data_IF_112614592088
#
_entry.id   IF_112614592088
#
_cell.length_a   1.000
_cell.length_b   1.000
_cell.length_c   1.000
_cell.angle_alpha   90.00
_cell.angle_beta   90.00
_cell.angle_gamma   90.00
#
_symmetry.space_group_name_H-M   'P 1'
#
loop_
_entity.id
_entity.type
_entity.pdbx_description
1 polymer ?
#
# COMPACT_ATOMS: atom_id res chain seq x y z
N UNK A 1 3.12 -10.21 -19.33
CA UNK A 1 4.39 -9.34 -20.12
C UNK A 1 5.52 -9.95 -20.69
N UNK A 2 6.10 -9.66 -21.71
CA UNK A 2 6.87 -10.19 -22.50
C UNK A 2 8.63 -10.25 -21.36
N UNK A 3 8.92 -10.90 -21.34
CA UNK A 3 10.27 -10.86 -20.38
C UNK A 3 11.39 -9.84 -20.51
N UNK A 4 11.84 -9.02 -21.73
CA UNK A 4 12.07 -8.29 -22.02
C UNK A 4 11.95 -7.06 -21.13
N UNK A 5 10.39 -6.38 -21.57
CA UNK A 5 9.84 -5.62 -21.04
C UNK A 5 9.72 -5.60 -19.12
N UNK A 6 9.36 -6.91 -18.90
CA UNK A 6 9.79 -7.38 -17.47
C UNK A 6 11.30 -7.15 -17.01
N UNK A 7 11.82 -7.17 -17.56
CA UNK A 7 13.25 -7.28 -17.46
C UNK A 7 13.51 -5.35 -17.28
N UNK A 8 13.46 -4.61 -18.06
CA UNK A 8 13.08 -3.11 -18.23
C UNK A 8 12.78 -2.27 -16.95
N UNK A 9 11.36 -2.97 -16.73
CA UNK A 9 10.51 -2.23 -15.55
C UNK A 9 11.27 -2.64 -14.25
N UNK A 10 11.47 -3.87 -14.16
CA UNK A 10 12.74 -4.44 -13.25
C UNK A 10 13.75 -3.30 -13.02
N UNK A 11 14.77 -3.31 -14.06
CA UNK A 11 15.77 -2.82 -14.09
C UNK A 11 15.19 -1.00 -13.89
N UNK A 12 14.54 -0.50 -14.46
CA UNK A 12 14.08 0.93 -13.61
C UNK A 12 13.84 1.11 -12.34
N UNK A 13 12.95 0.33 -11.89
CA UNK A 13 12.17 -0.16 -11.00
C UNK A 13 13.81 -0.34 -9.83
N UNK A 14 14.77 -1.30 -9.41
CA UNK A 14 15.75 -1.21 -9.02
C UNK A 14 17.07 -0.08 -8.98
N UNK A 15 17.06 0.75 -10.34
CA UNK A 15 17.77 2.06 -10.65
C UNK A 15 17.59 2.71 -9.54
N UNK A 16 16.01 3.10 -9.73
CA UNK A 16 15.20 4.73 -8.71
C UNK A 16 15.36 3.86 -7.24
N UNK A 17 15.35 2.66 -6.99
CA UNK A 17 15.33 2.25 -5.25
C UNK A 17 16.77 2.69 -4.77
N UNK A 18 17.95 2.47 -5.91
CA UNK A 18 19.24 2.61 -5.61
C UNK A 18 19.54 3.98 -5.91
N UNK A 19 19.07 4.76 -6.24
CA UNK A 19 18.64 6.10 -5.87
C UNK A 19 18.57 7.00 -5.11
N UNK A 20 17.40 6.45 -4.13
CA UNK A 20 17.16 6.95 -3.06
C UNK A 20 17.46 5.78 -1.70
N UNK A 21 18.24 5.04 -2.08
CA UNK A 21 19.21 4.82 -1.21
C UNK A 21 19.99 5.64 -0.40
N UNK A 22 19.92 5.76 0.85
CA UNK A 22 20.58 6.74 1.86
C UNK A 22 22.33 6.29 1.99
N UNK A 23 22.36 4.99 1.78
CA UNK A 23 23.67 4.14 1.90
C UNK A 23 24.10 3.88 0.33
N UNK A 24 23.97 4.15 -0.66
CA UNK A 24 24.09 3.87 -2.17
C UNK A 24 25.59 5.14 -2.27
N UNK A 25 26.36 3.65 -2.64
CA UNK A 25 28.10 3.85 -2.92
C UNK A 25 28.25 4.58 -3.65
N UNK A 26 27.66 4.60 -4.92
CA UNK A 26 28.14 5.81 -5.94
C UNK A 26 27.63 7.12 -5.52
N UNK A 27 26.72 7.64 -4.76
CA UNK A 27 26.61 8.85 -4.90
C UNK A 27 26.85 9.17 -3.50
N UNK A 28 27.02 8.57 -2.29
CA UNK A 28 28.22 8.55 -1.28
C UNK A 28 29.54 8.39 -1.70
N UNK A 29 29.82 7.33 -2.24
CA UNK A 29 31.15 7.46 -2.66
C UNK A 29 31.84 8.55 -3.69
N UNK A 30 30.95 9.53 -4.37
CA UNK A 30 31.68 10.17 -5.09
C UNK A 30 31.68 11.85 -3.89
N UNK A 31 30.64 11.92 -3.22
CA UNK A 31 30.73 12.54 -1.96
C UNK A 31 32.03 12.97 -1.21
N UNK A 32 31.67 11.75 -0.90
CA UNK A 32 33.45 11.24 0.16
C UNK A 32 34.33 11.46 -0.25
N UNK A 33 34.70 11.93 -1.65
CA UNK A 33 35.87 12.32 -2.57
C UNK A 33 36.79 13.56 -1.87
N UNK A 34 35.98 14.64 -1.71
CA UNK A 34 35.84 15.78 -1.75
C UNK A 34 36.07 15.81 -0.13
N UNK A 35 35.56 14.84 0.88
CA UNK A 35 35.63 15.09 2.25
C UNK A 35 37.31 14.37 2.47
N UNK A 36 37.22 13.04 2.05
CA UNK A 36 38.51 12.67 2.26
C UNK A 36 40.16 13.18 1.60
N UNK A 37 39.57 14.00 0.22
CA UNK A 37 40.38 14.41 0.22
C UNK A 37 40.83 16.11 0.98
N UNK A 38 40.22 16.78 1.67
CA UNK A 38 40.53 17.79 2.78
C UNK A 38 40.32 17.11 4.03
N UNK A 39 39.96 16.13 4.30
CA UNK A 39 40.68 15.40 5.46
C UNK A 39 42.49 14.50 5.46
N UNK A 40 42.47 14.70 4.33
CA UNK A 40 43.95 14.18 3.90
C UNK A 40 45.38 15.29 3.89
N UNK A 41 44.02 16.66 3.12
CA UNK A 41 45.30 17.24 3.61
C UNK A 41 45.48 18.24 4.67
N UNK A 42 45.20 17.98 5.75
CA UNK A 42 45.14 18.11 6.94
C UNK A 42 43.85 19.41 7.59
N UNK A 43 43.07 19.03 6.82
CA UNK A 43 41.83 20.07 7.22
C UNK A 43 41.15 19.58 8.41
N UNK A 44 40.56 20.04 9.19
CA UNK A 44 39.93 18.82 10.39
C UNK A 44 38.26 19.43 9.97
N UNK A 45 37.58 17.95 10.74
CA UNK A 45 36.32 17.81 10.10
C UNK A 45 35.37 18.95 10.24
N UNK A 46 35.17 19.79 11.40
CA UNK A 46 34.89 21.07 11.44
C UNK A 46 34.96 22.31 10.71
N UNK A 47 35.95 22.55 9.66
CA UNK A 47 36.31 23.45 9.33
C UNK A 47 35.44 22.82 7.95
N UNK A 48 35.69 21.63 7.25
CA UNK A 48 35.32 20.61 6.11
C UNK A 48 33.69 21.03 5.98
N UNK A 49 33.27 20.60 7.41
CA UNK A 49 31.85 20.00 7.25
C UNK A 49 30.78 21.83 7.37
N UNK A 50 31.31 23.04 7.91
CA UNK A 50 31.51 24.39 7.46
C UNK A 50 31.56 24.75 6.09
N UNK A 51 32.70 24.49 5.50
CA UNK A 51 32.47 24.69 4.34
C UNK A 51 31.91 24.29 2.96
N UNK A 52 31.71 23.26 3.29
CA UNK A 52 30.26 22.47 2.17
C UNK A 52 28.91 22.18 2.91
N UNK A 53 28.35 23.47 3.98
CA UNK A 53 27.49 23.18 4.43
C UNK A 53 26.64 22.10 4.80
N UNK A 54 27.50 21.33 5.60
CA UNK A 54 26.66 19.93 6.38
C UNK A 54 26.95 19.94 7.50
N UNK A 55 26.13 18.85 8.20
CA UNK A 55 26.09 18.63 9.69
C UNK A 55 27.47 17.62 9.99
N UNK A 56 28.07 17.73 10.68
CA UNK A 56 29.20 17.31 11.06
C UNK A 56 29.05 15.87 10.97
N UNK A 57 28.11 15.07 11.53
CA UNK A 57 27.65 14.05 12.10
C UNK A 57 27.41 13.42 10.17
N UNK A 58 26.68 13.97 9.41
CA UNK A 58 26.86 14.10 7.92
C UNK A 58 27.75 13.83 7.43
N UNK A 59 29.09 14.95 7.27
CA UNK A 59 30.28 14.63 7.26
C UNK A 59 31.30 13.77 7.30
N UNK A 60 31.09 13.21 8.82
CA UNK A 60 31.75 11.93 9.70
C UNK A 60 31.23 10.68 8.61
N UNK A 61 29.93 10.54 8.64
CA UNK A 61 29.24 9.20 7.44
C UNK A 61 29.63 9.27 6.22
N UNK A 62 29.49 10.22 5.70
CA UNK A 62 30.36 10.58 4.22
C UNK A 62 31.82 10.19 3.96
N UNK A 63 32.44 10.61 5.05
CA UNK A 63 33.80 10.51 5.09
C UNK A 63 34.31 9.03 5.16
N UNK A 64 33.46 8.51 6.09
CA UNK A 64 33.54 7.16 6.45
C UNK A 64 33.33 5.94 5.39
N UNK A 65 32.87 6.57 3.62
CA UNK A 65 32.16 5.48 3.09
C UNK A 65 33.48 4.84 2.28
N UNK A 66 34.14 3.75 1.97
CA UNK A 66 34.68 2.85 1.58
C UNK A 66 34.67 3.01 -0.05
N UNK A 67 33.99 3.77 -0.75
CA UNK A 67 33.74 3.38 -2.28
C UNK A 67 34.30 4.96 -2.48
N UNK A 68 34.99 6.19 -1.75
CA UNK A 68 35.58 7.06 -2.11
C UNK A 68 37.19 6.69 -3.10
N UNK A 69 37.91 5.09 -2.41
CA UNK A 69 38.84 5.21 -2.64
C UNK A 69 39.18 4.49 -4.10
N UNK A 70 37.93 4.60 -5.15
CA UNK A 70 37.93 4.33 -5.96
C UNK A 70 37.72 5.47 -7.27
N UNK A 71 38.33 6.93 -6.72
CA UNK A 71 37.78 7.74 -7.26
C UNK A 71 39.26 8.94 -7.20
N UNK A 72 39.33 9.89 -8.23
CA UNK A 72 40.77 9.91 -8.20
C UNK A 72 40.31 11.58 -7.20
N UNK A 73 41.26 11.77 -5.94
CA UNK A 73 41.08 12.27 -4.96
C UNK A 73 41.53 13.95 -5.56
N UNK A 74 40.94 14.93 -5.16
CA UNK A 74 41.59 16.49 -5.42
C UNK A 74 42.83 16.22 -5.00
N UNK A 75 43.85 17.22 -5.25
CA UNK A 75 45.02 17.12 -4.40
C UNK A 75 44.80 19.05 -4.09
N UNK A 76 45.01 19.34 -2.78
CA UNK A 76 44.89 20.75 -2.37
C UNK A 76 46.41 20.80 -1.52
N UNK A 77 46.45 22.34 -1.50
CA UNK A 77 47.21 22.64 -0.84
C UNK A 77 47.14 22.83 0.60
N UNK A 78 48.45 22.63 1.55
CA UNK A 78 48.55 22.59 2.86
C UNK A 78 48.20 23.91 3.42
N UNK A 79 47.58 24.09 4.56
CA UNK A 79 47.82 25.62 5.26
C UNK A 79 47.04 26.69 4.63
N UNK A 80 46.37 26.30 3.60
CA UNK A 80 45.36 27.92 2.79
C UNK A 80 44.22 27.62 3.50
N UNK A 81 42.69 28.37 2.93
CA UNK A 81 41.90 28.71 3.77
C UNK A 81 41.32 27.91 2.69
N UNK A 82 40.01 27.09 2.75
CA UNK A 82 39.92 26.17 1.86
C UNK A 82 38.90 25.94 0.80
N UNK A 83 39.85 25.44 0.04
CA UNK A 83 39.82 26.14 -1.36
C UNK A 83 38.66 26.02 -1.95
N UNK A 84 38.13 27.01 -2.96
CA UNK A 84 36.58 27.30 -3.09
C UNK A 84 36.06 26.39 -4.42
N UNK A 85 37.26 25.85 -4.84
CA UNK A 85 37.60 24.63 -5.25
C UNK A 85 37.01 23.30 -5.07
N UNK A 86 37.13 23.11 -4.14
CA UNK A 86 36.32 21.93 -3.49
C UNK A 86 34.93 21.95 -2.69
N UNK A 87 34.41 23.03 -2.44
CA UNK A 87 33.41 23.26 -2.44
C UNK A 87 32.54 23.43 -3.83
N UNK A 88 33.10 23.84 -5.21
CA UNK A 88 32.50 23.64 -6.52
C UNK A 88 32.84 22.63 -7.32
N UNK A 89 33.29 21.28 -6.58
CA UNK A 89 33.72 20.02 -7.23
C UNK A 89 32.33 19.30 -6.05
N UNK A 90 32.22 19.69 -4.61
CA UNK A 90 31.35 18.81 -3.82
C UNK A 90 29.77 19.36 -4.30
N UNK A 91 29.64 20.56 -4.61
CA UNK A 91 28.29 21.26 -5.19
C UNK A 91 27.80 20.60 -6.87
N UNK A 92 29.03 20.27 -7.38
CA UNK A 92 28.91 19.41 -9.06
C UNK A 92 28.60 18.23 -8.08
N UNK A 93 29.11 17.47 -7.31
CA UNK A 93 28.44 15.85 -7.31
C UNK A 93 27.38 16.14 -6.54
N UNK A 94 27.04 16.81 -5.68
CA UNK A 94 25.88 16.50 -5.21
C UNK A 94 24.77 16.80 -6.43
N UNK A 95 24.92 17.93 -7.47
CA UNK A 95 23.80 18.45 -8.52
C UNK A 95 23.73 17.09 -9.03
N UNK A 96 24.89 16.34 -9.68
CA UNK A 96 24.86 14.67 -10.19
C UNK A 96 23.75 13.85 -9.66
N UNK A 97 24.25 13.67 -8.08
CA UNK A 97 23.25 12.70 -7.44
C UNK A 97 21.91 13.41 -7.60
N UNK A 98 21.67 14.70 -7.86
CA UNK A 98 20.36 14.81 -7.65
C UNK A 98 19.62 14.82 -8.84
N UNK A 99 20.54 15.03 -10.12
CA UNK A 99 20.36 14.43 -11.32
C UNK A 99 20.06 13.07 -11.77
N UNK A 100 21.14 12.29 -11.14
CA UNK A 100 20.60 11.22 -11.21
C UNK A 100 19.24 10.40 -10.54
N UNK A 101 19.15 10.74 -9.62
CA UNK A 101 17.60 10.76 -8.56
C UNK A 101 16.46 11.12 -9.79
N UNK A 102 16.63 12.20 -9.86
CA UNK A 102 15.56 12.73 -11.50
C UNK A 102 15.66 12.26 -12.74
N UNK A 103 16.30 11.74 -13.10
CA UNK A 103 16.71 10.53 -13.90
C UNK A 103 15.87 8.92 -14.19
N UNK A 104 16.30 9.07 -13.06
CA UNK A 104 15.93 7.38 -12.29
C UNK A 104 14.63 7.33 -11.98
N UNK A 105 13.65 8.08 -11.36
CA UNK A 105 12.31 8.27 -11.43
C UNK A 105 11.95 8.83 -13.07
N UNK A 106 12.21 9.96 -13.52
CA UNK A 106 11.21 9.74 -15.14
C UNK A 106 11.72 8.83 -15.79
N UNK A 107 12.65 7.78 -15.78
CA UNK A 107 12.74 6.69 -16.57
C UNK A 107 11.48 5.77 -16.02
N UNK A 108 11.41 5.75 -14.78
CA UNK A 108 10.64 4.71 -13.96
C UNK A 108 9.18 4.65 -14.13
N UNK A 109 8.83 6.37 -14.24
CA UNK A 109 7.37 6.79 -14.08
C UNK A 109 7.40 6.71 -15.64
N UNK A 110 7.66 6.93 -16.95
CA UNK A 110 7.79 6.53 -18.28
C UNK A 110 7.09 5.31 -18.69
N UNK A 111 8.23 4.31 -17.87
CA UNK A 111 8.10 2.59 -17.81
C UNK A 111 6.64 2.31 -17.52
N UNK A 112 6.24 3.06 -16.27
CA UNK A 112 5.31 2.42 -15.59
C UNK A 112 3.91 2.93 -16.32
N UNK A 113 3.85 4.09 -17.09
CA UNK A 113 2.86 4.56 -17.64
C UNK A 113 2.64 4.45 -19.45
N UNK A 114 3.77 3.93 -19.92
CA UNK A 114 3.77 3.13 -20.72
C UNK A 114 3.01 1.76 -20.90
N UNK A 115 3.88 0.70 -20.26
CA UNK A 115 3.14 -0.48 -19.45
C UNK A 115 1.65 -0.24 -19.48
N UNK A 116 0.60 0.86 -18.49
CA UNK A 116 -0.01 0.73 -18.21
C UNK A 116 -1.31 0.97 -19.31
N UNK A 117 -1.05 2.38 -19.43
CA UNK A 117 -1.94 3.47 -20.14
C UNK A 117 -1.46 3.13 -21.49
N UNK A 118 -0.45 2.57 -22.11
CA UNK A 118 -0.26 2.54 -23.88
C UNK A 118 -0.59 0.61 -24.47
N UNK A 119 0.13 -0.11 -23.29
CA UNK A 119 -0.02 -1.14 -23.30
C UNK A 119 -1.09 -1.82 -22.46
N UNK A 120 -1.76 -1.39 -21.91
CA UNK A 120 -3.32 -2.10 -21.22
C UNK A 120 -2.63 -3.07 -19.61
N UNK A 121 -1.54 -2.93 -19.68
CA UNK A 121 -1.25 -3.69 -18.37
C UNK A 121 -2.03 -3.03 -16.76
N UNK A 122 -2.64 -4.24 -16.09
CA UNK A 122 -2.87 -3.79 -14.63
C UNK A 122 -1.65 -3.73 -14.16
N UNK A 123 -1.64 -2.79 -12.90
CA UNK A 123 -0.49 -2.46 -11.84
C UNK A 123 -0.74 -3.88 -10.80
N UNK A 124 -1.68 -4.70 -10.89
CA UNK A 124 -2.31 -5.79 -9.92
C UNK A 124 -1.00 -6.50 -10.49
N UNK A 125 -0.94 -6.59 -12.20
CA UNK A 125 0.32 -7.70 -12.82
C UNK A 125 1.49 -6.56 -12.98
N UNK A 126 1.90 -5.62 -12.93
CA UNK A 126 2.96 -4.91 -12.66
C UNK A 126 3.77 -5.35 -11.59
N UNK A 127 3.08 -4.67 -10.42
CA UNK A 127 3.60 -5.21 -9.10
C UNK A 127 4.51 -6.48 -8.72
N UNK A 128 3.93 -7.39 -8.94
CA UNK A 128 5.12 -8.89 -8.75
C UNK A 128 5.88 -8.84 -9.29
N UNK A 129 5.92 -8.00 -10.27
CA UNK A 129 7.33 -8.28 -11.04
C UNK A 129 8.50 -7.56 -10.77
N UNK A 130 8.26 -6.38 -9.70
CA UNK A 130 9.17 -5.48 -8.90
C UNK A 130 9.09 -5.77 -7.62
N UNK A 131 8.24 -6.48 -6.99
CA UNK A 131 8.39 -7.12 -5.41
C UNK A 131 7.53 -5.20 -4.92
N UNK A 132 6.90 -5.24 -5.65
CA UNK A 132 5.88 -2.94 -4.68
C UNK A 132 4.69 -3.70 -5.16
N UNK A 133 3.58 -2.84 -4.28
CA UNK A 133 1.96 -2.99 -4.44
C UNK A 133 2.06 -2.16 -5.76
N UNK A 134 0.95 -2.29 -6.07
CA UNK A 134 -0.63 -1.74 -6.93
C UNK A 134 -0.41 -0.53 -6.84
N UNK A 135 -0.67 -0.24 -5.39
CA UNK A 135 -0.96 1.12 -5.19
C UNK A 135 0.30 2.27 -5.14
N UNK A 136 1.87 1.38 -4.98
CA UNK A 136 2.79 2.13 -5.00
C UNK A 136 2.89 2.82 -6.20
N UNK A 137 2.89 1.62 -7.51
CA UNK A 137 3.29 1.90 -8.65
C UNK A 137 2.12 2.93 -9.34
N UNK A 138 0.85 3.14 -9.02
CA UNK A 138 -0.31 4.00 -9.40
C UNK A 138 0.37 5.47 -8.73
N UNK A 139 1.02 5.60 -7.49
CA UNK A 139 1.25 7.08 -7.27
C UNK A 139 2.22 7.09 -7.39
N UNK A 140 3.21 6.39 -7.89
CA UNK A 140 4.44 6.75 -8.80
C UNK A 140 4.34 7.65 -10.64
N UNK A 141 3.45 6.57 -10.88
CA UNK A 141 2.75 7.05 -12.09
C UNK A 141 1.94 8.33 -12.29
N UNK A 142 1.49 8.44 -11.30
CA UNK A 142 0.64 10.14 -10.83
C UNK A 142 1.36 10.88 -10.46
N UNK A 143 2.66 11.12 -10.47
CA UNK A 143 3.17 12.23 -10.21
C UNK A 143 3.80 12.87 -11.70
N UNK A 144 3.39 14.40 -11.82
CA UNK A 144 3.42 15.06 -12.89
C UNK A 144 5.13 15.01 -13.47
N UNK A 145 4.98 14.68 -14.84
CA UNK A 145 6.37 14.78 -15.58
C UNK A 145 6.69 16.35 -16.53
N UNK A 146 7.96 17.50 -16.12
CA UNK A 146 7.94 18.11 -16.73
C UNK A 146 8.30 17.65 -18.50
N UNK A 147 7.46 17.22 -19.13
CA UNK A 147 7.43 15.96 -20.20
C UNK A 147 8.78 17.38 -21.48
N UNK A 148 9.07 16.91 -21.75
CA UNK A 148 10.87 16.98 -22.52
C UNK A 148 12.27 16.50 -22.46
N UNK A 149 12.08 14.96 -22.37
CA UNK A 149 13.62 14.70 -22.14
C UNK A 149 13.65 13.11 -22.17
N UNK A 150 13.15 11.98 -22.18
CA UNK A 150 13.34 11.10 -22.00
C UNK A 150 12.46 9.76 -23.00
N UNK A 151 12.82 9.58 -24.23
CA UNK A 151 12.11 8.32 -24.59
C UNK A 151 11.14 7.32 -23.62
N UNK A 152 10.55 6.67 -23.68
CA UNK A 152 10.24 5.60 -22.87
C UNK A 152 10.06 4.45 -24.02
N UNK A 153 10.40 3.23 -23.27
CA UNK A 153 10.03 2.01 -23.77
C UNK A 153 8.82 1.57 -24.62
N UNK A 154 9.19 1.37 -26.01
CA UNK A 154 7.88 0.76 -26.53
C UNK A 154 7.37 -0.37 -26.30
N UNK A 155 5.93 -0.52 -25.42
CA UNK A 155 5.47 -1.81 -25.17
C UNK A 155 4.40 -2.06 -26.30
N UNK A 156 4.93 -3.09 -26.81
CA UNK A 156 3.38 -3.95 -27.78
C UNK A 156 1.97 -3.65 -27.09
N UNK A 157 0.87 -3.57 -27.38
CA UNK A 157 -0.40 -3.64 -27.17
C UNK A 157 -0.56 -4.91 -26.51
N UNK A 158 -0.71 -5.16 -25.19
CA UNK A 158 -1.58 -6.81 -25.13
C UNK A 158 -2.93 -6.65 -25.45
N UNK A 159 -2.84 -7.54 -26.21
CA UNK A 159 -4.03 -8.40 -26.64
C UNK A 159 -4.69 -8.83 -25.47
N UNK A 160 -5.49 -8.67 -24.46
CA UNK A 160 -6.17 -9.75 -23.55
C UNK A 160 -7.13 -10.93 -24.38
N UNK A 161 -6.14 -12.00 -24.21
CA UNK A 161 -6.87 -13.12 -24.21
C UNK A 161 -7.60 -13.40 -23.13
N UNK A 162 -8.81 -12.64 -23.43
CA UNK A 162 -10.19 -12.81 -22.60
C UNK A 162 -9.85 -14.94 -23.19
N UNK A 163 -10.27 -15.40 -22.09
CA UNK A 163 -10.72 -16.45 -21.86
C UNK A 163 -12.41 -16.80 -22.10
N UNK A 164 -12.85 -16.99 -23.54
CA UNK A 164 -13.65 -17.11 -23.44
C UNK A 164 -14.84 -16.99 -22.02
N UNK A 165 -14.90 -15.79 -21.41
CA UNK A 165 -16.31 -16.02 -20.81
C UNK A 165 -17.33 -17.18 -21.38
N UNK A 166 -17.54 -18.03 -20.79
CA UNK A 166 -18.48 -18.87 -21.12
C UNK A 166 -19.52 -17.96 -20.73
N UNK A 167 -20.33 -17.54 -21.85
CA UNK A 167 -21.77 -16.06 -21.44
C UNK A 167 -22.28 -16.81 -20.21
N UNK A 168 -21.95 -16.09 -18.98
CA UNK A 168 -22.85 -15.94 -17.73
C UNK A 168 -24.16 -15.67 -18.67
N UNK A 169 -25.02 -16.91 -19.17
CA UNK A 169 -26.36 -16.99 -19.09
C UNK A 169 -27.39 -15.93 -18.32
N UNK A 170 -27.74 -14.68 -18.53
CA UNK A 170 -27.71 -13.60 -17.39
C UNK A 170 -29.23 -14.08 -16.48
N UNK A 171 -28.53 -14.21 -15.65
CA UNK A 171 -29.88 -15.18 -14.63
C UNK A 171 -30.34 -13.97 -14.22
N UNK A 172 -32.00 -14.23 -14.74
CA UNK A 172 -32.83 -13.33 -14.15
C UNK A 172 -32.52 -12.75 -12.58
N UNK A 173 -32.47 -11.61 -12.35
CA UNK A 173 -32.15 -11.14 -11.17
C UNK A 173 -33.47 -11.02 -10.28
N UNK A 174 -33.75 -12.12 -9.36
CA UNK A 174 -34.62 -12.29 -8.42
C UNK A 174 -35.28 -10.74 -7.80
N UNK A 175 -36.23 -10.30 -7.57
CA UNK A 175 -36.80 -9.07 -7.02
C UNK A 175 -36.54 -9.36 -5.29
N UNK A 176 -36.60 -8.53 -4.70
CA UNK A 176 -36.45 -8.83 -3.28
C UNK A 176 -37.79 -8.99 -2.62
N UNK A 177 -38.24 -9.41 -1.90
CA UNK A 177 -39.89 -9.58 -1.13
C UNK A 177 -39.75 -8.46 -0.25
N UNK A 178 -40.64 -8.16 0.20
CA UNK A 178 -41.14 -7.14 1.56
C UNK A 178 -40.09 -7.73 2.43
N UNK A 179 -40.71 -8.94 2.91
CA UNK A 179 -40.78 -9.41 4.08
C UNK A 179 -38.62 -9.27 4.33
N UNK A 180 -37.83 -9.79 3.19
CA UNK A 180 -36.61 -9.39 3.21
C UNK A 180 -36.24 -8.06 2.90
N UNK A 181 -36.62 -7.01 2.56
CA UNK A 181 -36.45 -5.19 2.67
C UNK A 181 -36.52 -4.86 3.93
N UNK A 182 -37.84 -5.47 4.73
CA UNK A 182 -38.15 -4.96 5.93
C UNK A 182 -37.10 -5.46 7.03
N UNK A 183 -36.62 -6.57 6.75
CA UNK A 183 -35.44 -7.58 7.58
C UNK A 183 -34.00 -6.80 7.58
N UNK A 184 -33.98 -6.62 6.66
CA UNK A 184 -32.80 -5.54 5.88
C UNK A 184 -32.29 -4.43 6.73
N UNK A 185 -33.79 -3.70 6.61
CA UNK A 185 -33.62 -2.40 6.91
C UNK A 185 -33.58 -2.44 8.69
N UNK A 186 -34.92 -3.30 9.46
CA UNK A 186 -34.48 -3.24 11.09
C UNK A 186 -33.01 -3.49 11.35
N UNK A 187 -31.81 -4.67 10.66
CA UNK A 187 -30.42 -4.90 10.90
C UNK A 187 -29.97 -4.19 10.79
N UNK A 188 -30.06 -3.24 9.68
CA UNK A 188 -29.07 -1.72 9.31
C UNK A 188 -29.32 -0.84 9.78
N UNK A 189 -30.64 -0.28 10.65
CA UNK A 189 -30.81 0.32 11.82
C UNK A 189 -30.08 0.16 12.77
N UNK A 190 -30.01 -1.13 13.33
CA UNK A 190 -29.35 -1.90 14.33
C UNK A 190 -28.03 -2.05 14.09
N UNK A 191 -27.39 -2.31 13.26
CA UNK A 191 -25.89 -2.54 12.82
C UNK A 191 -25.23 -1.17 12.93
N UNK A 192 -26.45 0.08 12.42
CA UNK A 192 -25.66 1.80 12.59
C UNK A 192 -25.13 2.42 13.72
N UNK A 193 -25.53 1.31 15.11
CA UNK A 193 -25.00 1.41 16.60
C UNK A 193 -24.38 0.58 16.59
N UNK A 194 -23.83 -0.27 16.13
CA UNK A 194 -22.45 -1.17 16.68
C UNK A 194 -21.43 -0.39 17.14
N UNK A 195 -21.11 0.12 17.95
CA UNK A 195 -19.86 1.10 18.49
C UNK A 195 -18.54 -0.44 18.58
N UNK A 196 -17.17 0.79 18.12
CA UNK A 196 -15.92 -0.22 18.41
C UNK A 196 -15.68 -0.66 19.68
N UNK A 197 -16.53 -0.04 21.12
CA UNK A 197 -16.24 -0.56 22.23
C UNK A 197 -16.58 -1.89 23.35
N UNK A 198 -16.57 -2.85 22.05
CA UNK A 198 -17.19 -4.13 22.80
C UNK A 198 -15.80 -4.76 23.17
N UNK A 199 -14.55 -4.48 23.41
CA UNK A 199 -12.96 -4.50 23.51
C UNK A 199 -12.73 -4.00 25.23
N UNK A 200 -13.53 -3.47 25.79
CA UNK A 200 -13.27 -2.73 26.63
C UNK A 200 -13.11 -3.63 27.84
N UNK A 201 -12.02 -4.35 28.42
CA UNK A 201 -11.83 -5.08 29.50
C UNK A 201 -12.74 -4.51 31.26
N UNK A 202 -14.12 -4.99 30.63
CA UNK A 202 -14.70 -4.69 32.23
C UNK A 202 -13.96 -5.72 33.42
N UNK A 203 -13.41 -4.37 34.24
CA UNK A 203 -12.78 -5.29 35.63
C UNK A 203 -13.44 -6.52 36.40
N UNK A 204 -12.85 -6.53 37.68
CA UNK A 204 -13.82 -8.07 38.34
C UNK A 204 -15.13 -7.73 38.59
N UNK A 205 -15.56 -6.60 39.15
CA UNK A 205 -16.65 -6.48 39.33
C UNK A 205 -17.44 -5.45 38.35
N UNK A 206 -17.95 -5.27 37.07
CA UNK A 206 -18.80 -4.34 36.52
C UNK A 206 -20.20 -4.26 37.75
N UNK A 207 -20.41 -2.80 37.30
CA UNK A 207 -21.95 -2.11 37.93
C UNK A 207 -22.86 -2.86 37.09
N UNK A 208 -24.09 -2.81 37.63
CA UNK A 208 -25.08 -3.76 36.74
C UNK A 208 -25.46 -2.87 35.43
N UNK A 209 -25.21 -1.36 35.62
CA UNK A 209 -25.56 -0.51 34.16
C UNK A 209 -24.74 -0.72 33.31
N UNK A 210 -23.12 -1.28 33.76
CA UNK A 210 -21.97 -1.52 32.68
C UNK A 210 -22.27 -2.59 31.94
N UNK A 211 -22.69 -4.09 32.65
CA UNK A 211 -23.68 -5.14 32.11
C UNK A 211 -24.45 -4.70 31.05
N UNK A 212 -25.58 -3.64 31.38
CA UNK A 212 -26.34 -3.56 30.13
C UNK A 212 -25.72 -2.85 29.12
N UNK A 213 -25.02 -1.94 29.03
CA UNK A 213 -24.45 -1.24 28.23
C UNK A 213 -23.48 -2.26 27.17
N UNK A 214 -22.82 -3.07 27.47
CA UNK A 214 -22.21 -4.13 27.28
C UNK A 214 -23.19 -4.93 26.66
N UNK A 215 -24.27 -6.10 26.95
CA UNK A 215 -25.51 -6.44 26.47
C UNK A 215 -26.32 -5.72 25.12
N UNK A 216 -26.33 -4.44 25.21
CA UNK A 216 -26.82 -3.75 24.48
C UNK A 216 -25.79 -3.34 23.04
N UNK A 217 -24.64 -3.57 23.68
CA UNK A 217 -23.74 -3.82 22.42
C UNK A 217 -23.07 -4.67 21.59
N UNK A 218 -23.34 -5.84 22.11
CA UNK A 218 -23.41 -7.30 21.86
C UNK A 218 -24.10 -7.51 20.63
N UNK A 219 -26.01 -7.00 21.05
CA UNK A 219 -26.90 -7.08 20.17
C UNK A 219 -26.88 -6.39 19.10
N UNK A 220 -26.40 -4.82 19.01
CA UNK A 220 -25.56 -4.47 17.81
C UNK A 220 -24.80 -5.26 17.09
N UNK A 221 -24.05 -5.59 17.79
CA UNK A 221 -22.66 -6.63 16.58
C UNK A 221 -23.33 -7.80 16.24
N UNK A 222 -24.10 -8.65 16.85
CA UNK A 222 -24.73 -9.45 15.97
C UNK A 222 -25.48 -9.56 15.16
N UNK A 223 -26.69 -8.05 15.34
CA UNK A 223 -27.37 -7.60 13.90
C UNK A 223 -26.26 -6.75 13.33
N UNK A 224 -25.14 -6.20 13.12
CA UNK A 224 -23.62 -6.40 12.26
C UNK A 224 -23.44 -7.53 11.59
N UNK A 225 -23.06 -8.44 11.97
CA UNK A 225 -23.03 -9.82 11.81
C UNK A 225 -24.33 -10.28 10.87
N UNK A 226 -25.14 -10.68 11.52
CA UNK A 226 -26.85 -11.12 11.03
C UNK A 226 -26.59 -10.18 9.43
N UNK A 227 -27.24 -9.06 9.48
CA UNK A 227 -27.11 -8.51 8.29
C UNK A 227 -25.79 -8.51 6.95
N UNK A 228 -24.69 -9.01 7.39
CA UNK A 228 -24.01 -8.67 6.52
C UNK A 228 -23.69 -10.43 5.81
N UNK A 229 -24.32 -11.08 6.44
CA UNK A 229 -24.82 -12.60 6.47
C UNK A 229 -26.35 -12.89 5.10
N UNK A 230 -26.95 -12.02 5.36
CA UNK A 230 -28.23 -11.66 4.76
C UNK A 230 -27.87 -11.17 3.52
N UNK A 231 -27.20 -10.04 3.96
CA UNK A 231 -27.11 -9.54 2.40
C UNK A 231 -26.25 -10.16 1.07
N UNK A 232 -25.47 -11.32 1.93
CA UNK A 232 -24.47 -12.29 1.06
C UNK A 232 -25.26 -13.64 0.67
N UNK A 233 -26.71 -14.23 1.23
CA UNK A 233 -27.22 -15.02 0.60
C UNK A 233 -28.27 -14.62 -0.31
N UNK A 234 -28.32 -13.20 0.01
CA UNK A 234 -29.80 -12.33 -1.03
C UNK A 234 -28.85 -12.09 -2.41
N UNK A 235 -27.49 -12.69 -2.27
CA UNK A 235 -26.71 -11.70 -3.50
C UNK A 235 -26.66 -13.57 -4.04
N UNK A 236 -26.54 -14.34 -3.32
CA UNK A 236 -26.16 -15.79 -3.70
C UNK A 236 -27.59 -15.80 -4.95
N UNK A 237 -28.49 -15.92 -4.22
CA UNK A 237 -29.62 -15.87 -4.55
C UNK A 237 -30.18 -15.09 -6.01
N UNK A 238 -28.84 -14.31 -6.53
CA UNK A 238 -29.22 -13.16 -7.83
C UNK A 238 -30.29 -12.23 -6.99
N UNK A 239 -30.01 -11.25 -6.24
CA UNK A 239 -30.72 -10.04 -6.12
C UNK A 239 -29.56 -9.10 -6.15
N UNK A 240 -30.25 -8.04 -6.74
CA UNK A 240 -29.20 -7.05 -7.25
C UNK A 240 -28.64 -6.08 -6.29
N UNK A 241 -27.63 -5.35 -6.00
CA UNK A 241 -26.75 -4.75 -5.56
C UNK A 241 -27.52 -3.32 -5.04
N UNK A 242 -28.77 -3.06 -5.81
CA UNK A 242 -29.28 -2.00 -6.07
C UNK A 242 -30.25 -1.76 -5.11
N UNK A 243 -31.23 -3.51 -5.24
CA UNK A 243 -32.19 -3.19 -4.23
C UNK A 243 -31.79 -3.57 -2.86
N UNK A 244 -30.47 -4.33 -2.83
CA UNK A 244 -30.26 -4.17 -1.18
C UNK A 244 -29.65 -2.93 -0.82
N UNK A 245 -29.05 -2.05 -1.56
CA UNK A 245 -28.55 -0.59 -1.04
C UNK A 245 -29.68 0.19 -0.68
N UNK A 246 -31.05 -0.08 -1.17
CA UNK A 246 -32.32 0.86 -1.20
C UNK A 246 -33.02 0.12 0.39
N UNK A 247 -32.82 -0.89 -0.20
CA UNK A 247 -33.44 -1.42 1.19
C UNK A 247 -32.97 -1.56 2.58
N UNK A 248 -31.09 -1.08 2.13
CA UNK A 248 -30.32 -1.14 3.85
C UNK A 248 -30.57 0.50 3.82
N UNK A 249 -31.08 1.61 2.56
CA UNK A 249 -30.76 3.30 3.57
C UNK A 249 -29.67 3.43 3.22
N UNK A 250 -28.96 2.68 2.25
CA UNK A 250 -27.43 2.89 1.97
C UNK A 250 -27.43 3.63 0.85
N UNK A 251 -26.07 4.56 0.66
CA UNK A 251 -25.57 5.03 -0.68
C UNK A 251 -24.95 3.59 -1.82
N UNK A 252 -25.45 3.84 -3.09
CA UNK A 252 -25.21 2.79 -4.19
C UNK A 252 -23.78 2.60 -3.58
N UNK A 253 -23.58 0.91 -4.23
CA UNK A 253 -22.44 0.48 -3.57
C UNK A 253 -21.99 -0.16 -2.34
N UNK A 254 -22.92 0.14 -1.20
CA UNK A 254 -22.16 0.49 0.10
C UNK A 254 -22.74 -0.80 0.94
N UNK A 255 -23.60 -1.88 0.29
CA UNK A 255 -23.90 -2.81 0.69
C UNK A 255 -23.10 -4.07 0.00
N UNK A 256 -22.71 -3.79 -1.38
CA UNK A 256 -21.58 -4.65 -1.36
C UNK A 256 -20.19 -4.21 -0.60
N UNK A 257 -19.64 -2.94 -0.56
CA UNK A 257 -18.19 -2.97 0.24
C UNK A 257 -18.43 -3.28 1.56
N UNK A 258 -19.27 -3.79 2.18
CA UNK A 258 -19.78 -4.00 3.65
C UNK A 258 -19.64 -5.31 3.47
N UNK A 259 -20.51 -6.51 2.76
CA UNK A 259 -20.26 -7.52 2.11
C UNK A 259 -18.76 -7.95 1.91
N UNK A 260 -17.98 -7.39 1.16
CA UNK A 260 -16.38 -7.52 0.91
C UNK A 260 -15.91 -7.52 1.94
N UNK A 261 -16.29 -5.79 3.15
CA UNK A 261 -15.41 -6.44 3.95
C UNK A 261 -15.81 -7.44 5.23
N UNK A 262 -16.74 -7.85 5.17
CA UNK A 262 -16.97 -8.79 6.36
C UNK A 262 -16.97 -10.25 5.99
N UNK A 263 -16.47 -10.64 4.24
CA UNK A 263 -16.30 -11.47 4.10
C UNK A 263 -16.72 -12.25 2.90
N UNK A 264 -16.85 -11.64 1.33
CA UNK A 264 -16.12 -12.78 0.50
C UNK A 264 -14.18 -12.57 0.28
N UNK A 265 -13.71 -12.46 1.02
CA UNK A 265 -12.71 -13.22 1.00
C UNK A 265 -12.38 -14.18 2.66
N UNK A 266 -12.05 -15.58 1.93
CA UNK A 266 -11.81 -16.63 2.73
C UNK A 266 -11.11 -16.06 4.15
N UNK A 267 -11.55 -15.80 5.28
CA UNK A 267 -10.96 -15.43 6.72
C UNK A 267 -9.16 -15.91 6.53
N UNK A 268 -8.05 -14.79 6.47
CA UNK A 268 -6.86 -15.29 5.92
C UNK A 268 -6.44 -16.65 6.91
N UNK A 269 -5.73 -17.45 6.37
CA UNK A 269 -5.67 -18.42 6.93
C UNK A 269 -4.78 -18.48 7.80
N UNK A 270 -4.38 -17.27 8.51
CA UNK A 270 -3.76 -16.67 9.70
C UNK A 270 -4.52 -16.60 11.17
N UNK A 271 -6.08 -16.05 10.27
CA UNK A 271 -6.79 -15.13 11.21
C UNK A 271 -7.69 -16.61 11.91
N UNK A 272 -7.42 -17.29 12.93
CA UNK A 272 -8.34 -18.54 13.76
C UNK A 272 -9.83 -17.83 13.45
N UNK A 273 -11.05 -18.49 13.01
CA UNK A 273 -12.43 -18.11 13.12
C UNK A 273 -12.63 -17.67 14.51
N UNK A 274 -13.21 -17.03 14.46
CA UNK A 274 -14.06 -15.93 16.01
C UNK A 274 -14.30 -17.55 16.83
N UNK A 275 -14.11 -17.68 17.95
CA UNK A 275 -14.71 -18.70 18.77
C UNK A 275 -15.27 -17.69 19.89
N UNK A 276 -16.54 -17.85 20.11
CA UNK A 276 -17.12 -16.91 21.53
C UNK A 276 -16.40 -17.52 22.46
N UNK A 277 -15.77 -16.45 23.24
CA UNK A 277 -15.64 -16.73 24.70
C UNK A 277 -16.51 -17.57 25.72
N UNK A 278 -16.57 -18.79 26.10
CA UNK A 278 -17.29 -19.39 26.95
C UNK A 278 -17.78 -18.11 28.37
N UNK A 279 -18.88 -17.68 28.48
CA UNK A 279 -18.85 -16.70 29.83
C UNK A 279 -19.82 -17.93 30.70
N UNK A 280 -18.98 -17.89 32.01
CA UNK A 280 -19.70 -18.99 32.82
C UNK A 280 -21.30 -18.34 33.12
N UNK A 281 -22.09 -19.53 33.02
CA UNK A 281 -23.43 -19.10 33.33
C UNK A 281 -24.34 -18.70 32.73
N UNK A 282 -23.79 -18.63 30.61
CA UNK A 282 -24.82 -18.27 29.42
C UNK A 282 -24.62 -19.36 28.30
N UNK A 283 -25.78 -19.74 28.12
CA UNK A 283 -25.99 -21.14 27.24
C UNK A 283 -24.98 -20.54 25.96
N UNK A 284 -24.63 -22.24 25.77
CA UNK A 284 -24.28 -22.61 24.39
C UNK A 284 -24.09 -21.60 23.31
N UNK A 285 -23.90 -20.78 23.01
CA UNK A 285 -24.12 -20.33 21.36
C UNK A 285 -23.81 -21.25 20.63
N UNK A 286 -24.70 -21.83 19.48
CA UNK A 286 -24.44 -23.01 18.76
C UNK A 286 -24.03 -22.28 17.98
N UNK A 287 -22.68 -22.35 17.02
CA UNK A 287 -22.13 -22.11 16.37
C UNK A 287 -23.09 -21.86 14.42
N UNK A 288 -22.94 -20.77 13.67
CA UNK A 288 -23.86 -20.63 12.72
C UNK A 288 -23.49 -21.65 11.34
N UNK A 289 -22.38 -22.37 11.76
CA UNK A 289 -21.93 -23.44 10.85
C UNK A 289 -23.17 -25.02 11.11
N UNK A 290 -24.11 -24.80 12.16
CA UNK A 290 -24.74 -25.98 12.80
C UNK A 290 -26.37 -25.50 12.14
N UNK A 291 -26.31 -23.94 11.94
CA UNK A 291 -28.36 -23.18 11.86
C UNK A 291 -28.47 -23.13 10.47
N UNK A 292 -27.73 -23.92 9.70
CA UNK A 292 -27.81 -23.87 7.82
C UNK A 292 -28.33 -25.25 8.22
N UNK A 293 -29.40 -25.74 8.53
CA UNK A 293 -30.14 -27.16 7.91
C UNK A 293 -29.64 -27.93 6.89
N UNK A 294 -28.79 -29.03 7.09
CA UNK A 294 -28.53 -29.76 5.46
C UNK A 294 -29.65 -30.43 5.21
N UNK A 295 -31.21 -29.97 5.42
CA UNK A 295 -32.37 -30.56 4.74
C UNK A 295 -33.32 -29.80 3.51
N UNK A 296 -32.74 -28.45 3.01
CA UNK A 296 -32.83 -27.74 2.31
C UNK A 296 -32.20 -27.73 0.92
N UNK A 297 -32.38 -28.87 -0.08
CA UNK A 297 -32.47 -29.15 -1.44
C UNK A 297 -33.42 -28.63 -2.31
#
# INVERSE_FOLDING_TARGET
MPAAQAKALKAAYTAFRQALDPQDPWANGRLATVVRAADASGWSRRTTAAALGLSRARADKIGAFPAAASYRMPKFELGAVFPASAVTAFRRFEDEVSMRRIRTERALIATIRSAHHVAGWPYTALAPLVGASAERLRQIAEIDLDVSSEPAIAFAPFTRVLKERKEQTPRATRPLTDGEAERLARLAAKARKATKHVGKRLGPHPEPEQLRELESSLEDRLASEELSALLISLKEDNVSWLDLDSACGYRPGSARARALRHGYARTPPSMAPYTPTPVPGWPALIPVSQLTDSASV
#
